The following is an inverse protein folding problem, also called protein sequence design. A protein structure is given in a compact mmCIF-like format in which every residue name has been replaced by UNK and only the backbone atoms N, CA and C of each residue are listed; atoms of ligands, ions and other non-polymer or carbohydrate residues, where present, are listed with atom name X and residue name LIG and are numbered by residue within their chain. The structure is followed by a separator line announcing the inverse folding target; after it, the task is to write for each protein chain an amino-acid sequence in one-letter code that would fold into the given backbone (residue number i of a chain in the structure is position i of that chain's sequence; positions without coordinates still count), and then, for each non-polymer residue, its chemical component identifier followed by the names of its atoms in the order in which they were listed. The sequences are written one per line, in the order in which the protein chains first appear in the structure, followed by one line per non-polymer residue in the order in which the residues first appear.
data_IF_426164377033
#
_entry.id   IF_426164377033
#
_cell.length_a   1.000
_cell.length_b   1.000
_cell.length_c   1.000
_cell.angle_alpha   90.00
_cell.angle_beta   90.00
_cell.angle_gamma   90.00
#
_symmetry.space_group_name_H-M   'P 1'
#
loop_
_entity.id
_entity.type
_entity.pdbx_description
1 polymer ?
#
# COMPACT_ATOMS: atom_id res chain seq x y z
N UNK A 1 41.83 -11.45 -39.10
CA UNK A 1 40.97 -10.80 -37.94
C UNK A 1 40.17 -12.01 -37.47
N UNK A 2 40.58 -12.35 -35.80
CA UNK A 2 40.22 -13.73 -35.18
C UNK A 2 38.07 -13.81 -35.04
N UNK A 3 37.41 -14.00 -35.61
CA UNK A 3 36.13 -14.73 -35.13
C UNK A 3 36.34 -14.73 -34.14
N UNK A 4 35.50 -13.91 -32.82
CA UNK A 4 35.07 -14.51 -31.33
C UNK A 4 34.21 -15.47 -31.06
N UNK A 5 34.65 -16.39 -30.65
CA UNK A 5 34.11 -17.83 -29.82
C UNK A 5 33.11 -18.00 -29.14
N UNK A 6 31.83 -18.50 -29.18
CA UNK A 6 30.81 -18.46 -28.81
C UNK A 6 31.31 -19.02 -27.03
N UNK A 7 30.61 -18.31 -25.66
CA UNK A 7 31.01 -19.03 -24.66
C UNK A 7 29.69 -19.77 -24.04
N UNK A 8 30.17 -20.83 -23.60
CA UNK A 8 28.97 -21.90 -23.61
C UNK A 8 29.14 -21.72 -21.62
N UNK A 9 27.71 -21.29 -21.07
CA UNK A 9 27.96 -21.53 -19.51
C UNK A 9 27.29 -22.99 -19.61
N UNK A 10 27.62 -23.31 -18.94
CA UNK A 10 27.62 -25.18 -18.01
C UNK A 10 26.05 -24.71 -17.17
N UNK A 11 25.06 -24.95 -17.35
CA UNK A 11 23.84 -24.74 -16.80
C UNK A 11 24.19 -26.58 -15.83
N UNK A 12 24.15 -26.17 -14.16
CA UNK A 12 23.81 -27.17 -13.33
C UNK A 12 21.91 -27.12 -13.22
N UNK A 13 21.67 -28.23 -13.77
CA UNK A 13 20.72 -29.04 -13.52
C UNK A 13 19.53 -27.95 -12.80
N UNK A 14 17.84 -28.22 -13.54
CA UNK A 14 16.98 -27.71 -12.62
C UNK A 14 15.82 -27.17 -13.71
N UNK A 15 15.36 -27.72 -14.64
CA UNK A 15 14.11 -27.19 -15.52
C UNK A 15 14.15 -26.14 -16.48
N UNK A 16 14.43 -26.35 -17.44
CA UNK A 16 14.22 -25.20 -18.56
C UNK A 16 12.43 -24.96 -18.87
N UNK A 17 11.76 -23.78 -19.11
CA UNK A 17 11.13 -23.83 -20.07
C UNK A 17 11.05 -22.12 -20.48
N UNK A 18 11.66 -22.42 -21.96
CA UNK A 18 11.83 -21.54 -22.62
C UNK A 18 10.66 -21.14 -23.45
N UNK A 19 9.89 -20.02 -23.01
CA UNK A 19 8.92 -19.19 -23.92
C UNK A 19 9.36 -17.57 -23.58
N UNK A 20 9.76 -17.57 -25.47
CA UNK A 20 9.95 -16.32 -26.17
C UNK A 20 9.44 -14.60 -25.25
N UNK A 21 10.82 -14.43 -26.30
CA UNK A 21 10.26 -12.48 -26.53
C UNK A 21 9.31 -11.76 -26.22
N UNK A 22 8.96 -11.77 -25.26
CA UNK A 22 7.83 -10.19 -25.19
C UNK A 22 8.03 -9.48 -23.42
N UNK A 23 8.65 -8.31 -23.61
CA UNK A 23 8.57 -7.70 -22.37
C UNK A 23 7.42 -7.18 -21.62
N UNK A 24 7.39 -8.10 -20.68
CA UNK A 24 6.69 -8.12 -19.73
C UNK A 24 6.94 -7.04 -19.11
N UNK A 25 6.34 -5.80 -19.29
CA UNK A 25 6.82 -4.34 -17.77
C UNK A 25 6.39 -5.34 -16.58
N UNK A 26 7.80 -5.56 -16.08
CA UNK A 26 7.88 -5.78 -15.04
C UNK A 26 6.66 -5.05 -14.16
N UNK A 27 5.58 -5.34 -13.75
CA UNK A 27 4.67 -4.70 -12.93
C UNK A 27 5.46 -3.83 -11.77
N UNK A 28 5.44 -2.50 -11.82
CA UNK A 28 5.53 -1.72 -10.58
C UNK A 28 5.34 -2.40 -9.46
N UNK A 29 5.96 -2.83 -8.30
CA UNK A 29 5.71 -3.02 -7.03
C UNK A 29 4.62 -1.43 -6.18
N UNK A 30 3.36 -2.35 -5.91
CA UNK A 30 2.28 -1.41 -5.29
C UNK A 30 3.23 -1.07 -3.92
N UNK A 31 3.04 0.39 -3.78
CA UNK A 31 3.57 1.05 -2.31
C UNK A 31 2.30 1.44 -1.14
N UNK A 32 2.64 0.80 -0.40
CA UNK A 32 1.74 0.71 0.88
C UNK A 32 2.44 1.72 2.23
N UNK A 33 1.97 2.73 2.25
CA UNK A 33 2.43 3.40 3.51
C UNK A 33 1.64 3.39 4.99
N UNK A 34 2.83 2.77 5.10
CA UNK A 34 1.85 2.76 6.94
C UNK A 34 2.28 3.66 7.74
N UNK A 35 1.19 4.34 8.19
CA UNK A 35 1.48 5.78 9.50
C UNK A 35 0.64 4.73 11.07
N UNK A 36 2.24 4.58 11.67
CA UNK A 36 1.49 3.93 13.04
C UNK A 36 2.66 4.13 13.77
N UNK A 37 2.62 5.13 15.22
CA UNK A 37 3.96 5.40 15.76
C UNK A 37 4.35 4.36 16.82
N UNK A 38 3.28 2.93 17.30
CA UNK A 38 3.59 1.98 17.65
C UNK A 38 4.78 0.29 16.92
N UNK A 39 5.72 0.77 17.57
CA UNK A 39 6.82 -0.19 16.87
C UNK A 39 6.23 -1.49 16.78
N UNK A 40 5.53 -1.81 17.54
CA UNK A 40 5.17 -3.42 17.38
C UNK A 40 3.85 -3.37 16.56
N UNK A 41 3.19 -2.42 16.76
CA UNK A 41 1.92 -2.98 15.43
C UNK A 41 2.52 -2.74 14.06
N UNK A 42 3.50 -1.93 13.55
CA UNK A 42 4.19 -1.46 12.64
C UNK A 42 4.68 -2.90 12.06
N UNK A 43 5.31 -3.50 13.20
CA UNK A 43 5.84 -4.69 13.02
C UNK A 43 5.30 -6.16 12.40
N UNK A 44 3.98 -6.03 12.82
CA UNK A 44 2.73 -7.03 13.08
C UNK A 44 2.32 -7.19 11.65
N UNK A 45 2.16 -5.79 10.82
CA UNK A 45 1.75 -5.09 9.51
C UNK A 45 2.74 -5.56 8.70
N UNK A 46 4.07 -5.21 8.85
CA UNK A 46 5.23 -6.03 8.12
C UNK A 46 5.42 -7.32 7.53
N UNK A 47 5.15 -8.01 9.00
CA UNK A 47 5.26 -9.47 9.07
C UNK A 47 3.94 -10.17 8.67
N UNK A 48 2.86 -9.34 8.60
CA UNK A 48 1.71 -10.27 7.91
C UNK A 48 1.23 -9.97 6.15
N UNK A 49 2.17 -8.40 6.06
CA UNK A 49 2.13 -8.19 4.71
C UNK A 49 3.81 -8.60 3.52
N UNK A 50 4.57 -9.32 4.73
CA UNK A 50 5.72 -9.97 4.10
C UNK A 50 5.73 -10.79 2.60
N UNK A 51 4.89 -11.74 2.67
CA UNK A 51 4.74 -12.42 1.70
C UNK A 51 4.04 -12.41 0.52
N UNK A 52 3.64 -10.61 0.00
CA UNK A 52 3.36 -10.02 -0.59
C UNK A 52 3.55 -9.09 -1.34
N UNK A 53 3.91 -9.07 -2.61
CA UNK A 53 4.84 -7.88 -3.87
C UNK A 53 4.38 -6.51 -3.60
N UNK A 54 4.45 -6.19 -2.23
CA UNK A 54 4.32 -4.68 -1.97
C UNK A 54 6.14 -3.70 -1.79
N UNK A 55 6.14 -2.90 -1.75
CA UNK A 55 6.85 -1.67 -0.86
C UNK A 55 6.18 -0.98 0.20
N UNK A 56 7.00 -1.47 1.24
CA UNK A 56 6.29 -0.76 2.33
C UNK A 56 6.82 0.14 2.61
N UNK A 57 6.47 1.38 2.79
CA UNK A 57 6.62 2.63 3.30
C UNK A 57 6.72 2.76 4.60
N UNK A 58 7.02 3.84 5.87
CA UNK A 58 6.82 3.78 7.00
C UNK A 58 6.50 5.20 7.75
N UNK A 59 5.45 5.18 8.51
CA UNK A 59 5.80 6.75 8.96
C UNK A 59 5.32 6.83 10.48
N UNK A 60 5.91 7.20 11.51
CA UNK A 60 5.81 7.18 12.86
C UNK A 60 4.62 8.30 13.40
N UNK A 61 4.22 9.54 12.20
CA UNK A 61 3.50 10.81 12.80
C UNK A 61 2.78 11.06 11.59
N UNK A 62 1.53 12.09 12.12
CA UNK A 62 0.80 12.65 11.13
C UNK A 62 1.50 13.23 9.73
N UNK A 63 2.92 14.02 10.16
CA UNK A 63 3.87 15.27 9.31
C UNK A 63 4.47 14.09 8.50
N UNK A 64 5.15 13.00 9.44
CA UNK A 64 5.86 12.46 8.38
C UNK A 64 5.09 11.75 7.28
N UNK A 65 3.77 11.17 7.58
CA UNK A 65 2.98 10.73 6.99
C UNK A 65 2.54 11.49 5.61
N UNK A 66 2.51 12.57 6.00
CA UNK A 66 2.42 13.80 4.70
C UNK A 66 3.28 13.95 4.03
N UNK A 67 4.53 14.17 4.53
CA UNK A 67 5.98 14.41 3.67
C UNK A 67 5.81 12.73 2.54
N UNK A 68 5.92 11.61 3.33
CA UNK A 68 6.25 10.38 2.43
C UNK A 68 4.86 10.17 1.51
N UNK A 69 3.82 10.97 1.97
CA UNK A 69 2.91 10.20 1.16
C UNK A 69 3.18 11.47 -0.34
N UNK A 70 3.27 12.84 -0.09
CA UNK A 70 3.96 13.49 -0.87
C UNK A 70 5.04 13.51 -2.15
N UNK A 71 5.96 12.96 -1.49
CA UNK A 71 7.83 12.34 -2.16
C UNK A 71 7.12 10.95 -2.70
N UNK A 72 6.71 9.94 -2.26
CA UNK A 72 6.59 8.38 -2.63
C UNK A 72 5.49 8.30 -3.59
N UNK A 73 4.21 8.98 -3.30
CA UNK A 73 2.75 8.65 -3.83
C UNK A 73 2.51 7.90 -3.86
N UNK A 74 2.32 7.17 -1.99
CA UNK A 74 1.83 5.67 -2.13
C UNK A 74 0.31 4.91 -3.25
N UNK A 75 0.38 4.02 -3.87
CA UNK A 75 -0.75 3.15 -4.02
C UNK A 75 -1.79 2.80 -3.64
N UNK A 76 -1.44 2.89 -1.63
CA UNK A 76 -2.52 2.63 -0.69
C UNK A 76 -2.07 3.21 0.31
N UNK A 77 -2.52 3.76 1.51
CA UNK A 77 -2.12 4.32 2.85
C UNK A 77 -2.87 3.46 3.62
N UNK A 78 -2.09 3.06 5.02
CA UNK A 78 -2.97 2.25 6.12
C UNK A 78 -2.70 3.26 7.23
N UNK A 79 -3.72 3.66 7.88
CA UNK A 79 -3.72 4.92 9.05
C UNK A 79 -4.53 4.51 10.36
N UNK A 80 -3.27 4.46 11.26
CA UNK A 80 -3.20 4.57 12.64
C UNK A 80 -4.56 6.14 12.85
N UNK A 81 -5.55 6.09 13.36
CA UNK A 81 -6.23 7.73 13.88
C UNK A 81 -5.38 7.59 15.27
N UNK A 82 -5.04 6.88 16.37
CA UNK A 82 -4.46 7.21 17.31
C UNK A 82 -3.10 7.65 17.37
N UNK A 83 -2.51 8.82 16.18
CA UNK A 83 -1.56 9.28 16.35
C UNK A 83 -1.29 10.67 17.62
N UNK A 84 0.10 10.83 17.96
CA UNK A 84 0.05 11.61 18.66
C UNK A 84 0.28 13.49 18.12
N UNK A 85 0.13 14.35 18.50
CA UNK A 85 0.54 15.49 17.80
C UNK A 85 -0.82 16.06 17.07
N UNK A 86 -1.05 14.91 15.52
CA UNK A 86 -1.72 15.21 14.77
C UNK A 86 -2.71 13.71 14.65
N UNK A 87 -4.07 14.09 15.00
CA UNK A 87 -4.55 12.41 14.90
C UNK A 87 -4.87 12.17 13.33
N UNK A 88 -5.00 10.94 12.68
CA UNK A 88 -5.36 10.29 11.79
C UNK A 88 -6.20 10.91 11.01
N UNK A 89 -7.15 11.34 11.95
CA UNK A 89 -8.37 11.85 11.09
C UNK A 89 -8.20 13.17 10.59
N UNK A 90 -7.21 14.13 11.15
CA UNK A 90 -6.63 15.52 10.45
C UNK A 90 -5.83 14.89 9.46
N UNK A 91 -4.83 13.80 9.52
CA UNK A 91 -3.84 13.40 7.92
C UNK A 91 -4.82 13.04 6.96
N UNK A 92 -5.84 12.56 7.63
CA UNK A 92 -6.82 11.90 6.43
C UNK A 92 -7.36 13.32 5.47
N UNK A 93 -7.95 14.17 6.12
CA UNK A 93 -8.56 15.46 6.09
C UNK A 93 -7.66 16.25 4.91
N UNK A 94 -6.14 16.36 5.15
CA UNK A 94 -5.00 16.88 4.98
C UNK A 94 -5.09 16.47 3.24
N UNK A 95 -4.93 14.56 3.26
CA UNK A 95 -4.62 14.29 2.07
C UNK A 95 -5.94 14.41 1.42
N UNK A 96 -6.94 14.58 1.97
CA UNK A 96 -8.42 14.39 0.89
C UNK A 96 -8.07 15.77 0.51
N UNK A 97 -7.59 17.12 1.07
CA UNK A 97 -7.87 18.26 0.09
C UNK A 97 -6.28 18.54 -0.85
N UNK A 98 -5.68 17.67 -0.97
CA UNK A 98 -4.89 17.63 -2.28
C UNK A 98 -5.33 16.22 -3.49
N UNK A 99 -5.74 16.86 -4.38
CA UNK A 99 -6.03 16.23 -5.65
C UNK A 99 -5.29 15.27 -6.16
N UNK A 100 -3.77 15.18 -5.67
CA UNK A 100 -3.13 13.53 -5.91
C UNK A 100 -3.50 12.89 -5.06
N UNK A 101 -3.96 12.71 -4.19
CA UNK A 101 -4.61 11.72 -3.14
C UNK A 101 -6.06 11.59 -3.06
N UNK A 102 -6.98 12.31 -3.76
CA UNK A 102 -8.09 12.20 -3.60
C UNK A 102 -8.89 10.81 -4.02
N UNK A 103 -7.85 9.90 -4.21
CA UNK A 103 -8.19 8.45 -5.05
C UNK A 103 -7.53 7.64 -4.58
N UNK A 104 -6.36 7.80 -3.62
CA UNK A 104 -5.70 6.72 -3.50
C UNK A 104 -6.56 6.12 -1.72
N UNK A 105 -6.79 4.88 -1.82
CA UNK A 105 -7.03 4.12 -0.82
C UNK A 105 -6.75 4.32 0.60
N UNK A 106 -7.82 4.95 1.74
CA UNK A 106 -7.24 4.92 2.86
C UNK A 106 -7.68 4.05 3.77
N UNK A 107 -7.45 2.84 4.45
CA UNK A 107 -7.74 2.04 5.28
C UNK A 107 -7.28 2.66 6.77
N UNK A 108 -8.34 2.89 7.68
CA UNK A 108 -8.01 3.46 9.09
C UNK A 108 -7.67 1.64 9.33
N UNK A 109 -6.46 1.70 10.61
CA UNK A 109 -6.66 0.61 11.52
C UNK A 109 -6.58 1.53 12.93
N UNK A 110 -7.70 0.99 13.91
CA UNK A 110 -8.22 1.68 14.77
C UNK A 110 -8.60 1.17 16.36
N UNK A 111 -8.31 1.70 17.05
CA UNK A 111 -8.89 0.44 18.56
C UNK A 111 -10.43 1.23 18.46
N UNK A 112 -11.04 1.81 17.88
CA UNK A 112 -12.14 2.42 17.98
C UNK A 112 -13.28 1.33 17.42
N UNK A 113 -14.00 1.02 18.18
CA UNK A 113 -15.09 -0.04 17.48
C UNK A 113 -16.29 0.57 17.64
N UNK A 114 -16.71 1.63 18.16
CA UNK A 114 -17.54 2.24 19.13
C UNK A 114 -18.65 2.48 17.97
N UNK A 115 -19.89 2.45 17.80
CA UNK A 115 -20.95 2.91 16.80
C UNK A 115 -20.84 4.49 16.38
N UNK A 116 -20.21 5.41 16.99
CA UNK A 116 -20.34 7.16 17.54
C UNK A 116 -18.93 6.99 16.43
N UNK A 117 -17.64 5.93 16.45
CA UNK A 117 -16.63 6.52 16.30
C UNK A 117 -16.61 6.05 14.21
N UNK A 118 -17.55 4.89 13.90
CA UNK A 118 -17.67 4.62 12.38
C UNK A 118 -17.63 5.83 11.82
N UNK A 119 -18.88 6.53 12.48
CA UNK A 119 -19.32 8.14 11.55
C UNK A 119 -18.08 8.88 11.24
N UNK A 120 -17.21 9.02 12.13
CA UNK A 120 -16.10 9.97 12.37
C UNK A 120 -15.06 9.29 11.13
N UNK A 121 -15.07 8.35 11.09
CA UNK A 121 -13.75 7.48 10.13
C UNK A 121 -14.43 7.50 9.22
N UNK A 122 -16.28 7.63 8.40
CA UNK A 122 -16.68 7.72 7.43
C UNK A 122 -16.19 9.14 6.30
N UNK A 123 -16.56 9.85 7.90
CA UNK A 123 -16.43 11.19 7.60
C UNK A 123 -15.27 12.15 7.05
N UNK A 124 -14.08 11.16 8.06
CA UNK A 124 -12.87 11.88 7.81
C UNK A 124 -12.12 11.72 6.11
N UNK A 125 -13.05 10.85 5.15
CA UNK A 125 -12.76 10.43 4.35
C UNK A 125 -12.15 9.18 3.87
N UNK A 126 -12.14 8.24 4.90
CA UNK A 126 -11.57 6.72 4.88
C UNK A 126 -12.28 5.82 4.21
N UNK A 127 -11.81 5.41 3.48
CA UNK A 127 -12.32 4.22 2.15
C UNK A 127 -12.67 2.92 3.08
N UNK A 128 -11.92 2.50 4.05
CA UNK A 128 -12.09 1.53 4.51
C UNK A 128 -11.45 1.40 5.99
N UNK A 129 -11.83 0.88 7.09
CA UNK A 129 -12.10 0.72 8.32
C UNK A 129 -11.51 -0.81 8.76
N UNK A 130 -10.50 -0.80 9.90
CA UNK A 130 -10.43 -2.24 10.52
C UNK A 130 -10.39 -1.82 11.54
N UNK A 131 -10.48 -2.66 12.85
CA UNK A 131 -10.27 -2.68 14.11
C UNK A 131 -9.02 -3.36 14.26
N UNK A 132 -8.57 -2.61 15.55
CA UNK A 132 -7.42 -3.83 16.19
C UNK A 132 -8.41 -4.54 17.06
N UNK A 133 -7.65 -5.89 17.60
CA UNK A 133 -6.09 -6.52 17.02
C UNK A 133 -6.37 -6.69 15.44
N UNK A 134 -5.56 -6.86 14.67
CA UNK A 134 -5.47 -6.97 13.20
C UNK A 134 -5.55 -8.10 12.59
N UNK A 135 -6.40 -8.31 12.23
CA UNK A 135 -6.81 -9.84 11.57
C UNK A 135 -5.86 -9.86 10.44
N UNK A 136 -4.87 -11.21 10.82
CA UNK A 136 -3.64 -11.26 10.11
C UNK A 136 -4.30 -12.42 8.16
N UNK A 137 -5.39 -12.12 8.43
CA UNK A 137 -6.19 -12.89 6.78
C UNK A 137 -6.84 -11.64 6.32
N UNK A 138 -7.78 -10.95 7.08
CA UNK A 138 -8.48 -9.80 6.68
C UNK A 138 -7.83 -8.73 6.38
N UNK A 139 -6.75 -7.82 6.70
CA UNK A 139 -5.71 -7.06 6.18
C UNK A 139 -5.27 -7.41 4.83
N UNK A 140 -4.82 -7.93 4.53
CA UNK A 140 -4.20 -8.39 3.00
C UNK A 140 -5.17 -8.71 2.45
N UNK A 141 -6.78 -9.30 1.84
CA UNK A 141 -7.57 -9.29 1.74
C UNK A 141 -8.60 -7.59 1.11
N UNK A 142 -8.52 -6.59 2.36
CA UNK A 142 -9.08 -5.79 2.38
C UNK A 142 -8.18 -4.57 1.44
N UNK A 143 -6.34 -4.80 1.54
CA UNK A 143 -5.69 -4.56 0.64
C UNK A 143 -5.69 -4.37 -0.98
N UNK A 144 -5.71 -5.94 -0.86
CA UNK A 144 -6.20 -6.27 -2.26
C UNK A 144 -7.20 -5.87 -2.90
N UNK A 145 -8.85 -6.01 -2.43
CA UNK A 145 -9.56 -5.43 -2.65
C UNK A 145 -9.72 -3.70 -2.88
N UNK A 146 -9.26 -2.94 -2.73
CA UNK A 146 -9.13 -1.33 -2.70
C UNK A 146 -8.41 -1.01 -3.64
N UNK A 147 -7.09 -2.13 -3.76
CA UNK A 147 -6.02 -1.80 -4.77
C UNK A 147 -6.53 -1.95 -6.40
N UNK A 148 -7.50 -3.15 -6.92
CA UNK A 148 -8.05 -3.62 -7.29
C UNK A 148 -9.14 -2.71 -8.02
N UNK A 149 -9.84 -2.21 -7.27
CA UNK A 149 -11.15 -1.14 -7.29
C UNK A 149 -10.49 0.09 -7.82
N UNK A 150 -8.93 0.59 -7.22
CA UNK A 150 -8.65 2.10 -8.07
C UNK A 150 -7.87 2.02 -9.24
N UNK A 151 -7.54 0.45 -9.65
CA UNK A 151 -7.03 0.46 -11.24
C UNK A 151 -8.17 0.33 -12.14
N UNK A 152 -9.77 -0.49 -11.55
CA UNK A 152 -10.83 -0.02 -12.22
C UNK A 152 -11.36 1.34 -12.77
N UNK A 153 -11.52 2.14 -11.84
CA UNK A 153 -11.48 3.37 -11.62
C UNK A 153 -10.83 4.15 -12.45
N UNK A 154 -9.38 3.84 -12.68
CA UNK A 154 -8.24 4.85 -13.39
C UNK A 154 -8.39 4.15 -14.85
N UNK A 155 -9.26 2.93 -15.10
CA UNK A 155 -9.60 2.82 -16.60
C UNK A 155 -10.55 2.81 -17.50
N UNK A 156 -11.61 3.33 -16.32
CA UNK A 156 -12.68 4.03 -16.74
C UNK A 156 -12.67 5.25 -16.98
N UNK A 157 -12.00 6.35 -16.09
CA UNK A 157 -11.66 8.10 -16.23
C UNK A 157 -11.09 7.61 -17.46
N UNK A 158 -10.16 6.74 -18.35
CA UNK A 158 -9.16 6.85 -19.22
C UNK A 158 -9.98 6.53 -20.69
N UNK A 159 -11.33 6.32 -20.54
CA UNK A 159 -12.15 5.96 -21.66
C UNK A 159 -12.90 6.72 -22.00
N UNK A 160 -13.48 7.47 -21.19
CA UNK A 160 -14.36 9.03 -21.28
C UNK A 160 -13.76 10.03 -22.00
#
# INVERSE_FOLDING_TARGET
MGKGKPVYLYAASGNKRLTKSGGEKQAMKKRILIVEDNPVHTRLIEMTLRSKNYTLLKATSGEEALDIATRERPDLILMDLNLPEMTGFEVTKKLRENPAFSHTPIIAITAYAMRGDRERVIESGCDAYLTKPIDTRELPRVIAEMLLQREKGSVEQQRG
#
